data_IF_494770861827
#
_entry.id   IF_494770861827
#
_cell.length_a   1.000
_cell.length_b   1.000
_cell.length_c   1.000
_cell.angle_alpha   90.00
_cell.angle_beta   90.00
_cell.angle_gamma   90.00
#
_symmetry.space_group_name_H-M   'P 1'
#
loop_
_entity.id
_entity.type
_entity.pdbx_description
1 polymer ?
#
# COMPACT_ATOMS: atom_id res chain seq x y z
N UNK A 1 -5.67 58.89 -11.68
CA UNK A 1 -5.69 57.64 -11.23
C UNK A 1 -6.81 57.10 -10.71
N UNK A 2 -7.02 55.91 -10.90
CA UNK A 2 -8.69 55.38 -11.15
C UNK A 2 -7.96 53.67 -10.41
N UNK A 3 -8.59 53.74 -8.97
CA UNK A 3 -8.26 52.55 -8.27
C UNK A 3 -9.79 51.30 -8.62
N UNK A 4 -8.67 50.68 -9.52
CA UNK A 4 -9.57 49.50 -9.98
C UNK A 4 -9.66 48.31 -8.67
N UNK A 5 -10.76 48.21 -7.98
CA UNK A 5 -11.16 47.64 -6.89
C UNK A 5 -11.11 46.11 -7.85
N UNK A 6 -10.79 45.25 -7.27
CA UNK A 6 -10.51 43.95 -7.77
C UNK A 6 -12.39 43.48 -7.22
N UNK A 7 -13.36 43.09 -8.15
CA UNK A 7 -14.17 42.32 -7.95
C UNK A 7 -14.06 41.10 -7.23
N UNK A 8 -14.45 40.72 -6.17
CA UNK A 8 -14.48 38.97 -5.18
C UNK A 8 -15.67 38.53 -6.51
N UNK A 9 -14.60 37.51 -7.01
CA UNK A 9 -15.78 36.30 -7.67
C UNK A 9 -16.27 36.02 -6.49
N UNK A 10 -17.71 35.96 -6.49
CA UNK A 10 -18.48 35.39 -5.45
C UNK A 10 -18.47 33.66 -6.23
N UNK A 11 -17.42 32.77 -5.34
CA UNK A 11 -17.63 31.25 -5.65
C UNK A 11 -18.74 31.04 -4.66
N UNK A 12 -19.54 30.48 -5.35
CA UNK A 12 -21.00 29.94 -4.16
C UNK A 12 -20.48 28.65 -3.58
N UNK A 13 -20.29 28.82 -2.21
CA UNK A 13 -19.46 27.33 -1.30
C UNK A 13 -21.04 27.32 -0.77
N UNK A 14 -20.81 25.59 -1.93
CA UNK A 14 -21.40 24.49 -1.86
C UNK A 14 -21.85 24.42 -0.35
N UNK A 15 -23.09 24.30 0.25
CA UNK A 15 -23.29 23.98 1.22
C UNK A 15 -23.02 22.72 1.92
N UNK A 16 -22.37 22.73 3.00
CA UNK A 16 -21.61 21.73 3.19
C UNK A 16 -22.92 20.19 3.67
N UNK A 17 -24.24 20.39 3.65
CA UNK A 17 -25.63 19.25 3.48
C UNK A 17 -25.17 19.27 2.10
N UNK A 18 -25.34 20.05 1.43
CA UNK A 18 -24.78 19.27 -0.36
C UNK A 18 -24.01 18.38 -0.44
N UNK A 19 -22.98 18.78 0.05
CA UNK A 19 -21.56 18.23 -0.13
C UNK A 19 -21.70 16.77 0.32
N UNK A 20 -22.48 16.98 1.42
CA UNK A 20 -22.65 15.30 2.17
C UNK A 20 -23.81 14.23 1.21
N UNK A 21 -24.81 15.06 0.82
CA UNK A 21 -25.94 14.33 0.22
C UNK A 21 -25.12 14.20 -1.13
N UNK A 22 -24.40 14.81 -1.90
CA UNK A 22 -24.04 14.18 -3.38
C UNK A 22 -22.52 13.27 -3.07
N UNK A 23 -21.95 13.39 -2.04
CA UNK A 23 -20.89 11.90 -1.56
C UNK A 23 -21.71 11.00 -1.12
N UNK A 24 -22.95 11.01 -0.68
CA UNK A 24 -24.14 9.35 0.14
C UNK A 24 -24.66 9.40 -1.13
N UNK A 25 -25.09 10.09 -2.25
CA UNK A 25 -25.46 9.00 -3.70
C UNK A 25 -24.56 8.10 -4.25
N UNK A 26 -23.37 9.79 -4.57
CA UNK A 26 -22.34 9.00 -4.89
C UNK A 26 -22.10 7.33 -4.35
N UNK A 27 -21.73 7.09 -3.13
CA UNK A 27 -21.33 5.76 -2.22
C UNK A 27 -22.35 4.76 -2.63
N UNK A 28 -23.69 5.29 -2.53
CA UNK A 28 -24.71 4.44 -2.71
C UNK A 28 -24.79 3.89 -4.30
N UNK A 29 -24.10 4.56 -5.38
CA UNK A 29 -24.26 4.68 -6.72
C UNK A 29 -23.07 3.31 -7.26
N UNK A 30 -21.99 3.88 -6.40
CA UNK A 30 -20.66 3.28 -6.55
C UNK A 30 -20.88 1.58 -5.80
N UNK A 31 -21.51 1.60 -4.68
CA UNK A 31 -22.13 0.48 -3.91
C UNK A 31 -22.80 -0.66 -4.90
N UNK A 32 -23.93 -0.07 -5.17
CA UNK A 32 -25.11 -0.77 -5.95
C UNK A 32 -24.34 -1.27 -7.30
N UNK A 33 -23.24 -0.53 -8.16
CA UNK A 33 -22.58 -0.65 -9.53
C UNK A 33 -21.94 -1.95 -8.75
N UNK A 34 -21.10 -1.77 -7.69
CA UNK A 34 -20.03 -3.14 -7.25
C UNK A 34 -20.79 -3.93 -6.95
N UNK A 35 -21.76 -4.33 -6.25
CA UNK A 35 -22.51 -5.22 -5.67
C UNK A 35 -22.59 -6.72 -6.11
N UNK A 36 -22.32 -7.02 -7.73
CA UNK A 36 -22.05 -8.03 -7.92
C UNK A 36 -20.65 -8.86 -8.01
N UNK A 37 -20.08 -7.74 -8.23
CA UNK A 37 -18.64 -8.60 -7.49
C UNK A 37 -17.98 -9.26 -6.15
N UNK A 38 -19.21 -7.91 -4.99
CA UNK A 38 -19.07 -8.50 -3.94
C UNK A 38 -19.93 -9.45 -3.38
N UNK A 39 -20.86 -9.84 -4.13
CA UNK A 39 -21.99 -11.49 -3.86
C UNK A 39 -21.54 -12.07 -4.04
N UNK A 40 -19.98 -12.19 -5.50
CA UNK A 40 -19.31 -13.49 -5.63
C UNK A 40 -18.78 -14.63 -4.34
N UNK A 41 -19.50 -15.73 -4.44
CA UNK A 41 -18.75 -16.96 -3.53
C UNK A 41 -17.26 -17.42 -3.90
N UNK A 42 -16.69 -17.60 -3.23
CA UNK A 42 -14.88 -18.01 -3.03
C UNK A 42 -14.14 -17.40 -2.79
N UNK A 43 -14.67 -16.00 -2.30
CA UNK A 43 -13.43 -14.69 -2.35
C UNK A 43 -12.36 -15.15 -1.11
N UNK A 44 -11.40 -14.36 -1.03
CA UNK A 44 -10.79 -14.47 -0.33
C UNK A 44 -10.92 -14.11 1.24
N UNK A 45 -12.08 -12.65 0.80
CA UNK A 45 -12.95 -12.26 2.78
C UNK A 45 -13.54 -13.59 2.73
N UNK A 46 -14.45 -14.82 2.26
CA UNK A 46 -15.01 -16.18 2.33
C UNK A 46 -13.88 -17.06 2.84
N UNK A 47 -13.00 -17.53 2.10
CA UNK A 47 -11.86 -18.51 2.67
C UNK A 47 -11.13 -17.95 3.23
N UNK A 48 -10.31 -16.86 3.58
CA UNK A 48 -9.42 -16.84 4.75
C UNK A 48 -10.12 -16.17 5.74
N UNK A 49 -10.65 -14.57 5.89
CA UNK A 49 -10.66 -13.71 6.48
C UNK A 49 -12.08 -14.12 7.66
N UNK A 50 -13.09 -14.70 7.01
CA UNK A 50 -13.74 -15.30 7.38
C UNK A 50 -13.83 -16.66 8.84
N UNK A 51 -13.08 -17.09 7.70
CA UNK A 51 -12.58 -18.98 7.91
C UNK A 51 -11.87 -18.60 9.47
N UNK A 52 -10.66 -17.98 9.13
CA UNK A 52 -9.92 -17.71 10.66
C UNK A 52 -10.33 -16.82 11.85
N UNK A 53 -11.57 -15.89 11.23
CA UNK A 53 -12.17 -15.56 12.46
C UNK A 53 -12.95 -16.22 13.16
N UNK A 54 -13.43 -17.20 12.05
CA UNK A 54 -14.33 -18.53 13.24
C UNK A 54 -13.58 -19.40 13.78
N UNK A 55 -12.69 -19.94 13.32
CA UNK A 55 -11.02 -20.12 14.55
C UNK A 55 -10.72 -19.53 15.34
N UNK A 56 -10.11 -18.41 15.23
CA UNK A 56 -10.41 -17.57 16.27
C UNK A 56 -11.28 -17.42 17.68
N UNK A 57 -12.64 -17.12 17.10
CA UNK A 57 -13.33 -17.27 17.88
C UNK A 57 -13.97 -18.54 18.58
N UNK A 58 -13.53 -19.74 17.80
CA UNK A 58 -13.40 -21.19 18.38
C UNK A 58 -12.74 -21.11 19.68
N UNK A 59 -11.36 -20.32 19.37
CA UNK A 59 -10.26 -20.73 20.38
C UNK A 59 -9.37 -21.69 19.71
N UNK A 60 -9.70 -21.94 18.69
CA UNK A 60 -8.49 -22.62 17.61
C UNK A 60 -7.30 -22.12 17.38
N UNK A 61 -6.32 -22.80 16.99
CA UNK A 61 -5.02 -22.14 16.36
C UNK A 61 -5.02 -21.48 15.23
N UNK A 62 -5.13 -20.79 15.25
CA UNK A 62 -5.00 -19.67 13.24
C UNK A 62 -3.93 -20.27 12.59
N UNK A 63 -2.42 -20.06 13.35
CA UNK A 63 -1.46 -20.80 12.77
C UNK A 63 -0.94 -22.22 12.43
N UNK A 64 -1.56 -22.89 12.87
CA UNK A 64 -1.45 -24.56 12.87
C UNK A 64 -1.02 -24.60 11.30
N UNK A 65 -0.08 -26.08 11.10
CA UNK A 65 0.67 -26.39 10.28
C UNK A 65 -0.37 -26.71 8.97
N UNK A 66 0.50 -26.32 7.75
CA UNK A 66 -0.16 -25.62 6.33
C UNK A 66 -1.23 -24.83 6.59
N UNK A 67 -1.78 -23.37 7.62
CA UNK A 67 -2.65 -22.89 7.46
C UNK A 67 -1.77 -21.58 6.30
N UNK A 68 -3.26 -21.11 5.68
CA UNK A 68 -2.75 -20.09 4.52
C UNK A 68 -3.08 -18.72 5.26
N UNK A 69 -3.09 -18.70 6.64
CA UNK A 69 -3.32 -17.22 7.25
C UNK A 69 -2.04 -16.81 7.65
N UNK A 70 -1.42 -15.64 7.12
CA UNK A 70 -0.07 -15.30 7.12
C UNK A 70 -0.06 -13.38 7.98
N UNK A 71 -1.27 -13.32 8.55
CA UNK A 71 -1.25 -12.04 8.57
C UNK A 71 -1.77 -12.07 10.25
N UNK A 72 -0.88 -10.83 11.06
CA UNK A 72 -1.12 -10.92 12.40
C UNK A 72 -2.49 -11.21 13.04
N UNK A 73 -2.98 -11.42 14.46
CA UNK A 73 -3.80 -12.06 15.26
C UNK A 73 -5.22 -10.90 14.95
N UNK A 74 -4.55 -9.46 14.80
CA UNK A 74 -5.35 -8.43 14.67
C UNK A 74 -6.54 -8.80 13.66
N UNK A 75 -6.16 -9.31 12.53
CA UNK A 75 -6.49 -9.23 11.34
C UNK A 75 -8.12 -10.11 11.07
N UNK A 76 -7.46 -11.51 12.32
CA UNK A 76 -8.48 -12.47 12.17
C UNK A 76 -9.80 -11.77 12.87
N UNK A 77 -9.42 -11.07 14.14
CA UNK A 77 -10.61 -10.54 15.26
C UNK A 77 -11.17 -9.27 14.73
N UNK A 78 -10.96 -8.67 13.98
CA UNK A 78 -11.92 -7.54 13.27
C UNK A 78 -12.45 -8.35 12.45
N UNK A 79 -12.57 -9.45 11.64
CA UNK A 79 -13.42 -10.23 10.93
C UNK A 79 -14.59 -11.01 11.29
N UNK A 80 -14.41 -11.37 13.00
CA UNK A 80 -15.78 -11.76 13.60
C UNK A 80 -16.87 -11.64 13.62
N UNK A 81 -16.81 -10.01 13.84
CA UNK A 81 -18.52 -9.85 13.41
C UNK A 81 -19.09 -10.18 12.06
N UNK A 82 -18.28 -10.36 11.17
CA UNK A 82 -19.03 -10.88 9.82
C UNK A 82 -19.38 -12.46 10.33
N UNK A 83 -19.05 -12.82 10.68
CA UNK A 83 -19.85 -14.64 11.12
C UNK A 83 -20.94 -14.53 11.51
N UNK A 84 -21.47 -14.13 12.51
CA UNK A 84 -22.87 -13.44 12.98
C UNK A 84 -23.42 -12.91 11.91
N UNK A 85 -23.48 -12.29 10.63
CA UNK A 85 -23.75 -12.08 9.80
C UNK A 85 -24.40 -13.14 8.76
N UNK A 86 -25.62 -13.09 8.02
CA UNK A 86 -26.34 -13.86 6.85
C UNK A 86 -24.92 -13.39 5.63
N UNK A 87 -24.90 -14.10 5.28
CA UNK A 87 -23.88 -14.70 3.82
C UNK A 87 -23.73 -13.50 2.87
N UNK A 88 -24.89 -13.02 2.98
CA UNK A 88 -25.07 -12.11 1.49
C UNK A 88 -24.70 -10.65 2.15
N UNK A 89 -25.02 -10.38 3.46
CA UNK A 89 -25.14 -9.04 4.13
C UNK A 89 -23.68 -9.35 4.72
N UNK A 90 -23.12 -10.32 4.89
CA UNK A 90 -21.35 -9.75 5.75
C UNK A 90 -20.72 -9.71 4.28
N UNK A 91 -20.84 -10.23 3.01
CA UNK A 91 -19.98 -9.94 1.86
C UNK A 91 -20.20 -8.51 1.41
N UNK A 92 -21.59 -8.08 1.28
CA UNK A 92 -22.00 -6.65 1.24
C UNK A 92 -21.37 -5.49 2.20
N UNK A 93 -21.60 -5.76 3.45
CA UNK A 93 -20.58 -5.03 4.42
C UNK A 93 -19.53 -5.05 3.97
N UNK A 94 -18.71 -6.05 4.28
CA UNK A 94 -17.40 -6.12 3.84
C UNK A 94 -16.98 -5.08 2.10
N UNK A 95 -17.55 -5.53 1.33
CA UNK A 95 -17.56 -4.80 -0.25
C UNK A 95 -17.85 -2.98 0.32
N UNK A 96 -18.71 -2.99 1.11
CA UNK A 96 -18.81 -1.58 1.47
C UNK A 96 -18.05 -0.76 2.13
N UNK A 97 -17.26 -1.50 2.97
CA UNK A 97 -15.97 -0.91 3.74
C UNK A 97 -14.80 -0.72 3.06
N UNK A 98 -14.49 -1.98 1.69
CA UNK A 98 -13.85 -1.45 0.70
C UNK A 98 -13.55 -0.66 -0.26
N UNK A 99 -15.09 -0.56 -0.46
CA UNK A 99 -15.31 0.82 -1.24
C UNK A 99 -15.12 2.09 -0.42
N UNK A 100 -15.32 2.36 0.99
CA UNK A 100 -14.90 3.03 1.72
C UNK A 100 -13.99 3.59 1.78
N UNK A 101 -13.12 2.74 2.14
CA UNK A 101 -11.30 2.71 2.23
C UNK A 101 -10.91 3.24 0.83
N UNK A 102 -11.58 2.84 -0.37
CA UNK A 102 -11.07 3.09 -1.52
C UNK A 102 -11.00 4.93 -1.77
N UNK A 103 -12.14 5.22 -1.84
CA UNK A 103 -12.48 6.36 -1.91
C UNK A 103 -11.59 7.21 -0.33
N UNK A 104 -11.31 7.00 0.68
CA UNK A 104 -10.56 7.50 1.79
C UNK A 104 -9.31 7.32 1.18
N UNK A 105 -8.35 6.43 0.00
CA UNK A 105 -7.04 6.49 0.27
C UNK A 105 -6.97 7.38 -1.08
N UNK A 106 -8.00 7.20 -2.23
CA UNK A 106 -7.61 8.58 -3.33
C UNK A 106 -7.91 10.13 -2.97
N UNK A 107 -9.06 10.39 -1.86
CA UNK A 107 -9.07 11.57 -1.45
C UNK A 107 -7.66 11.82 -0.44
N UNK A 108 -7.27 10.83 0.20
CA UNK A 108 -6.22 11.28 1.18
C UNK A 108 -4.70 11.66 0.05
N UNK A 109 -4.87 10.39 -0.51
CA UNK A 109 -3.40 10.77 -1.44
C UNK A 109 -3.48 12.10 -2.29
N UNK A 110 -4.87 12.59 -2.66
CA UNK A 110 -5.15 13.59 -3.94
C UNK A 110 -4.53 14.64 -2.92
N UNK A 111 -5.14 14.92 -1.83
CA UNK A 111 -4.92 16.16 -0.84
C UNK A 111 -3.22 16.04 -0.32
N UNK A 112 -2.07 15.18 0.12
CA UNK A 112 -1.20 15.17 0.15
C UNK A 112 -0.57 15.67 -1.14
N UNK A 113 -0.69 15.30 -2.23
CA UNK A 113 -0.13 15.80 -3.21
C UNK A 113 -0.08 16.86 -3.99
N UNK A 114 -1.21 17.55 -3.71
CA UNK A 114 -1.14 19.30 -3.46
C UNK A 114 -0.10 19.87 -3.25
N UNK A 115 0.57 19.67 -1.88
CA UNK A 115 1.50 20.01 -1.74
C UNK A 115 2.76 19.97 -2.48
N UNK A 116 3.18 18.76 -3.27
CA UNK A 116 4.06 18.93 -4.07
C UNK A 116 4.20 19.91 -5.23
N UNK A 117 2.96 19.85 -5.98
CA UNK A 117 2.73 21.48 -6.87
C UNK A 117 1.41 21.67 -6.90
N UNK A 118 1.22 23.08 -6.62
CA UNK A 118 0.13 23.73 -6.46
C UNK A 118 -0.39 24.04 -8.41
N UNK A 119 -0.93 22.92 -9.08
CA UNK A 119 -1.34 22.94 -10.49
C UNK A 119 -2.88 23.97 -10.23
N UNK A 120 -3.69 24.84 -11.62
CA UNK A 120 -4.50 25.24 -11.93
C UNK A 120 -5.70 23.95 -12.16
N UNK A 121 -6.54 24.48 -11.99
CA UNK A 121 -7.89 23.62 -11.74
C UNK A 121 -7.68 22.41 -13.32
N UNK A 122 -7.78 23.02 -14.73
CA UNK A 122 -8.34 21.77 -15.33
C UNK A 122 -6.56 20.93 -15.54
N UNK A 123 -5.42 21.37 -15.28
CA UNK A 123 -4.66 20.22 -15.14
C UNK A 123 -4.56 19.56 -13.97
N UNK A 124 -4.93 20.36 -13.01
CA UNK A 124 -5.00 19.29 -11.55
C UNK A 124 -6.22 17.85 -11.89
N UNK A 125 -7.14 17.87 -12.62
CA UNK A 125 -7.87 16.91 -13.29
C UNK A 125 -7.05 15.75 -14.21
N UNK A 126 -6.25 16.65 -15.27
CA UNK A 126 -5.49 15.91 -16.22
C UNK A 126 -4.71 14.82 -14.94
N UNK A 127 -3.77 15.43 -14.09
CA UNK A 127 -3.03 14.93 -13.12
C UNK A 127 -3.66 13.73 -11.88
N UNK A 128 -5.11 14.10 -11.88
CA UNK A 128 -5.63 13.14 -11.01
C UNK A 128 -6.33 12.03 -12.10
N UNK A 129 -6.62 12.20 -13.23
CA UNK A 129 -6.88 11.23 -14.03
C UNK A 129 -5.27 10.44 -14.60
N UNK A 130 -4.62 10.53 -14.36
CA UNK A 130 -3.00 10.19 -14.71
C UNK A 130 -2.87 9.28 -13.86
N UNK A 131 -2.78 9.85 -12.47
CA UNK A 131 -2.63 8.99 -11.31
C UNK A 131 -2.97 8.11 -10.82
N UNK A 132 -4.79 8.07 -11.23
CA UNK A 132 -5.61 7.16 -11.09
C UNK A 132 -5.46 5.99 -12.14
N UNK A 133 -5.43 6.29 -13.28
CA UNK A 133 -4.87 5.14 -14.50
C UNK A 133 -3.64 4.61 -13.96
N UNK A 134 -2.66 4.83 -13.52
CA UNK A 134 -1.14 4.04 -13.28
C UNK A 134 -1.72 2.96 -11.72
N UNK A 135 -2.42 3.29 -11.62
CA UNK A 135 -3.24 2.31 -10.04
C UNK A 135 -4.24 1.53 -10.08
N UNK A 136 -5.09 1.89 -11.54
CA UNK A 136 -7.01 1.00 -11.03
C UNK A 136 -6.74 -0.17 -11.64
N UNK A 137 -5.81 -0.95 -11.71
CA UNK A 137 -5.59 -2.06 -12.17
C UNK A 137 -5.74 -2.82 -11.04
N UNK A 138 -4.74 -2.10 -9.97
CA UNK A 138 -4.64 -2.99 -8.82
C UNK A 138 -5.36 -2.71 -7.90
N UNK A 139 -6.17 -1.67 -7.77
CA UNK A 139 -7.52 -1.45 -6.94
C UNK A 139 -8.62 -2.49 -7.66
N UNK A 140 -8.93 -2.65 -8.65
CA UNK A 140 -9.85 -3.65 -9.48
C UNK A 140 -9.58 -4.84 -8.79
N UNK A 141 -8.42 -5.32 -9.01
CA UNK A 141 -7.62 -6.67 -8.70
C UNK A 141 -8.19 -7.02 -7.58
N UNK A 142 -7.82 -6.08 -6.37
CA UNK A 142 -7.91 -6.19 -4.95
C UNK A 142 -9.09 -6.03 -4.58
N UNK A 143 -10.46 -5.33 -5.05
CA UNK A 143 -11.79 -5.41 -4.86
C UNK A 143 -12.65 -6.98 -5.88
N UNK A 144 -11.97 -7.22 -6.48
CA UNK A 144 -12.25 -8.38 -7.47
C UNK A 144 -12.54 -9.89 -6.51
N UNK A 145 -11.53 -9.51 -5.93
CA UNK A 145 -10.77 -10.97 -5.15
C UNK A 145 -11.11 -10.73 -3.53
N UNK A 146 -11.78 -9.29 -3.00
CA UNK A 146 -12.51 -8.93 -1.82
C UNK A 146 -11.18 -9.12 -0.91
N UNK A 147 -9.90 -8.51 -1.34
CA UNK A 147 -8.93 -8.66 -0.42
C UNK A 147 -8.97 -7.89 0.38
N UNK A 148 -8.17 -7.50 1.52
CA UNK A 148 -8.13 -6.59 2.93
C UNK A 148 -7.20 -5.11 2.26
N UNK A 149 -6.23 -5.44 1.31
CA UNK A 149 -5.38 -4.30 0.46
C UNK A 149 -5.87 -2.82 0.50
N UNK A 150 -6.77 -2.48 0.37
CA UNK A 150 -7.34 -1.33 0.05
C UNK A 150 -7.92 -0.44 1.48
N UNK A 151 -7.96 -1.66 2.56
CA UNK A 151 -8.81 -1.16 3.68
C UNK A 151 -6.93 -0.83 4.45
N UNK A 152 -6.35 -1.60 3.94
CA UNK A 152 -4.75 -1.31 4.71
C UNK A 152 -4.57 0.02 4.25
N UNK A 153 -4.36 0.22 2.94
CA UNK A 153 -3.91 1.62 2.14
C UNK A 153 -4.53 2.88 2.19
N UNK A 154 -5.77 2.93 2.30
CA UNK A 154 -6.65 3.62 2.77
C UNK A 154 -6.42 4.12 4.23
N UNK A 155 -5.85 3.61 5.19
CA UNK A 155 -5.59 4.14 6.55
C UNK A 155 -4.51 4.13 6.88
N UNK A 156 -3.60 3.76 5.89
CA UNK A 156 -2.16 4.41 5.69
C UNK A 156 -1.92 5.58 5.22
N UNK A 157 -3.40 5.70 4.07
CA UNK A 157 -2.98 6.87 3.30
C UNK A 157 -3.49 8.42 4.03
N UNK A 158 -4.38 7.91 4.60
CA UNK A 158 -5.01 8.58 5.94
C UNK A 158 -4.21 9.06 6.86
N UNK A 159 -3.46 8.30 7.45
CA UNK A 159 -2.95 8.10 8.55
C UNK A 159 -1.82 9.08 8.18
N UNK A 160 -1.13 9.04 6.63
CA UNK A 160 0.05 10.40 6.14
C UNK A 160 -1.04 11.20 5.63
N UNK A 161 -1.93 11.37 5.64
CA UNK A 161 -2.47 12.58 5.67
C UNK A 161 -2.76 13.46 7.02
N UNK A 162 -2.86 12.81 8.00
CA UNK A 162 -3.37 12.76 9.53
C UNK A 162 -1.65 13.72 9.76
N UNK A 163 -0.45 12.78 9.31
CA UNK A 163 0.70 13.98 9.59
C UNK A 163 1.18 14.54 9.01
N UNK A 164 0.91 14.82 7.44
CA UNK A 164 1.06 15.80 6.51
C UNK A 164 0.51 17.40 7.01
N UNK A 165 -0.89 17.18 8.49
CA UNK A 165 -1.14 18.45 9.18
C UNK A 165 -0.76 18.05 10.65
N UNK A 166 -0.14 17.77 10.81
CA UNK A 166 1.02 17.54 12.11
C UNK A 166 0.19 17.12 13.21
N UNK A 167 -0.47 16.30 12.90
CA UNK A 167 -1.42 15.47 13.73
C UNK A 167 -0.53 14.00 14.02
N UNK A 168 -0.10 14.10 14.99
CA UNK A 168 0.93 13.36 14.84
C UNK A 168 0.28 11.96 15.65
N UNK A 169 -0.36 11.96 16.78
CA UNK A 169 -1.07 11.36 17.34
C UNK A 169 -2.18 10.25 16.64
N UNK A 170 -3.16 11.20 15.77
CA UNK A 170 -3.80 10.23 14.75
C UNK A 170 -3.31 9.59 13.93
N UNK A 171 -1.79 10.34 13.33
CA UNK A 171 -1.34 9.61 12.05
C UNK A 171 -0.60 8.40 12.59
N UNK A 172 -0.10 8.50 13.90
CA UNK A 172 0.55 7.25 14.15
C UNK A 172 0.28 5.84 15.11
N UNK A 173 -1.45 6.45 15.69
CA UNK A 173 -2.23 5.44 15.78
C UNK A 173 -2.65 4.98 14.68
N UNK A 174 -2.89 5.35 13.19
CA UNK A 174 -3.67 4.80 12.01
C UNK A 174 -2.53 3.84 11.63
N UNK A 175 -1.11 4.38 11.38
CA UNK A 175 0.10 3.73 10.85
C UNK A 175 0.15 2.19 11.71
N UNK A 176 -0.09 2.11 13.27
CA UNK A 176 -0.03 1.39 14.08
C UNK A 176 -1.21 0.34 14.07
N UNK A 177 -2.61 0.71 13.79
CA UNK A 177 -3.55 -0.02 13.18
C UNK A 177 -3.13 -0.91 12.00
N UNK A 178 -2.87 -0.24 10.53
CA UNK A 178 -2.37 -0.79 9.86
C UNK A 178 -1.23 -1.47 9.77
N UNK A 179 -0.10 -1.31 10.66
CA UNK A 179 0.97 -2.02 10.76
C UNK A 179 0.28 -3.75 11.25
N UNK A 180 -0.35 -3.65 12.45
CA UNK A 180 -1.43 -4.70 13.13
C UNK A 180 -1.69 -5.60 11.90
N UNK A 181 -2.41 -4.72 10.71
CA UNK A 181 -3.32 -5.87 10.11
C UNK A 181 -1.96 -6.33 9.14
N UNK A 182 -1.08 -5.97 9.08
CA UNK A 182 0.15 -6.15 8.05
C UNK A 182 1.08 -5.43 8.32
N UNK A 183 2.53 -6.17 8.06
CA UNK A 183 3.64 -5.75 9.33
C UNK A 183 4.71 -4.36 8.09
N UNK A 184 4.12 -4.31 6.90
CA UNK A 184 4.54 -3.72 6.01
C UNK A 184 4.84 -1.90 6.66
N UNK A 185 3.55 -1.19 7.16
CA UNK A 185 4.00 -0.47 7.55
C UNK A 185 4.60 0.10 9.01
N UNK A 186 5.55 -1.16 9.38
CA UNK A 186 6.38 -0.97 10.20
C UNK A 186 7.68 0.18 9.83
N UNK A 187 7.58 -0.12 8.05
CA UNK A 187 8.71 0.69 7.51
C UNK A 187 8.45 2.22 8.29
N UNK A 188 7.22 2.81 8.40
CA UNK A 188 7.34 4.30 8.83
C UNK A 188 7.54 4.47 9.70
N UNK A 189 8.72 3.48 11.24
CA UNK A 189 8.80 3.68 12.30
C UNK A 189 10.19 4.03 12.27
N UNK A 190 11.17 3.43 11.26
CA UNK A 190 12.42 4.09 11.11
C UNK A 190 12.25 5.76 10.90
N UNK A 191 11.67 5.62 9.59
CA UNK A 191 11.02 7.17 9.43
C UNK A 191 10.50 7.63 10.44
N UNK A 192 9.62 7.62 11.15
CA UNK A 192 9.60 8.73 12.17
C UNK A 192 10.48 9.05 13.16
N UNK A 193 11.36 7.98 13.45
CA UNK A 193 12.53 8.00 14.16
C UNK A 193 13.81 9.08 13.26
N UNK A 194 13.88 8.82 12.08
CA UNK A 194 14.57 9.53 11.50
C UNK A 194 14.23 11.21 11.48
N UNK A 195 13.45 11.54 11.58
CA UNK A 195 12.31 13.06 11.77
C UNK A 195 11.86 13.21 13.04
N UNK A 196 12.18 12.51 13.63
CA UNK A 196 12.17 12.65 15.28
C UNK A 196 10.96 13.66 15.63
N UNK A 197 9.83 12.49 15.27
CA UNK A 197 8.21 12.64 15.44
C UNK A 197 7.84 11.51 16.40
N UNK A 198 8.37 12.27 17.84
CA UNK A 198 8.17 11.25 19.24
C UNK A 198 6.76 10.82 19.15
N UNK A 199 5.98 12.08 19.40
CA UNK A 199 4.38 11.54 19.18
C UNK A 199 3.87 10.63 18.65
N UNK A 200 4.32 10.68 17.41
CA UNK A 200 3.60 9.72 16.55
C UNK A 200 4.35 8.39 16.47
N UNK A 201 5.79 8.29 16.67
CA UNK A 201 6.21 7.02 17.46
C UNK A 201 5.69 6.43 18.49
N UNK A 202 5.01 6.89 19.88
CA UNK A 202 4.54 6.62 20.82
C UNK A 202 3.33 6.04 20.47
N UNK A 203 2.48 6.97 19.36
CA UNK A 203 1.13 6.25 19.17
C UNK A 203 1.04 5.51 18.10
N UNK A 204 1.97 5.32 17.38
CA UNK A 204 2.49 3.77 16.31
C UNK A 204 2.25 3.00 17.45
N UNK A 205 3.07 2.44 18.22
CA UNK A 205 3.52 1.85 19.26
C UNK A 205 2.43 1.06 19.86
N UNK A 206 1.51 2.03 20.62
CA UNK A 206 0.17 2.02 21.27
C UNK A 206 -0.72 0.98 20.40
N UNK A 207 -1.03 2.02 19.36
CA UNK A 207 -1.96 1.15 18.01
C UNK A 207 -1.38 -0.09 17.55
N UNK A 208 -0.41 -0.25 17.85
CA UNK A 208 0.31 -1.74 17.02
C UNK A 208 0.10 -2.82 18.32
N UNK A 209 0.74 -2.19 19.04
CA UNK A 209 0.46 -3.29 20.64
C UNK A 209 -0.93 -3.69 20.59
N UNK A 210 -1.70 -2.94 21.05
CA UNK A 210 -3.06 -2.38 21.46
C UNK A 210 -4.01 -3.67 20.19
N UNK A 211 -3.62 -3.26 19.41
CA UNK A 211 -4.44 -3.84 18.60
C UNK A 211 -4.00 -5.66 18.46
N UNK A 212 -2.80 -5.87 18.59
CA UNK A 212 -2.48 -7.19 18.21
C UNK A 212 -2.81 -8.03 19.84
N UNK A 213 -2.76 -7.25 20.66
CA UNK A 213 -3.10 -8.10 21.63
C UNK A 213 -4.57 -7.85 22.62
N UNK A 214 -5.07 -7.10 21.97
CA UNK A 214 -6.91 -7.11 22.18
C UNK A 214 -7.25 -8.59 21.62
N UNK A 215 -7.33 -9.51 21.02
CA UNK A 215 -7.62 -10.59 20.84
C UNK A 215 -7.54 -11.43 21.91
N UNK A 216 -6.10 -11.56 22.49
CA UNK A 216 -5.65 -12.41 23.39
C UNK A 216 -6.48 -11.72 24.91
N UNK A 217 -6.84 -10.38 24.98
CA UNK A 217 -7.97 -9.81 25.96
C UNK A 217 -9.16 -10.02 26.58
N UNK A 218 -9.60 -10.19 25.15
CA UNK A 218 -10.87 -10.10 25.12
C UNK A 218 -11.82 -11.82 24.86
N UNK A 219 -10.73 -12.56 24.11
CA UNK A 219 -11.12 -14.19 23.58
C UNK A 219 -10.26 -15.01 24.77
N UNK A 220 -9.14 -14.44 25.41
CA UNK A 220 -8.26 -15.48 26.62
C UNK A 220 -7.04 -15.83 25.48
N UNK A 221 -6.66 -16.38 26.15
CA UNK A 221 -5.08 -17.36 25.71
C UNK A 221 -5.82 -18.22 24.86
N UNK A 222 -4.89 -18.55 23.86
CA UNK A 222 -5.04 -19.76 23.15
C UNK A 222 -4.62 -21.16 23.85
N UNK A 223 -4.96 -22.41 23.43
CA UNK A 223 -4.87 -23.52 24.40
C UNK A 223 -2.95 -23.85 24.89
N UNK A 224 -2.16 -23.26 23.74
CA UNK A 224 -1.30 -23.20 24.10
C UNK A 224 -0.53 -22.36 25.38
N UNK A 225 -1.61 -21.33 26.22
CA UNK A 225 -1.09 -20.76 27.14
C UNK A 225 0.00 -19.48 26.42
N UNK A 226 0.47 -19.21 25.15
CA UNK A 226 1.31 -17.79 24.61
C UNK A 226 0.33 -16.85 24.01
N UNK A 227 0.41 -15.57 24.13
CA UNK A 227 -0.09 -14.77 23.70
C UNK A 227 -0.11 -14.91 21.91
N UNK A 228 -1.04 -14.31 21.36
CA UNK A 228 -1.24 -14.81 19.76
C UNK A 228 -0.43 -13.99 18.83
N UNK A 229 0.14 -12.68 19.34
CA UNK A 229 1.19 -12.22 18.45
C UNK A 229 2.71 -13.05 18.57
N UNK A 230 3.14 -13.44 19.66
CA UNK A 230 4.17 -14.33 19.92
C UNK A 230 4.07 -15.63 19.03
N UNK A 231 3.35 -16.21 18.82
CA UNK A 231 2.52 -17.18 18.39
C UNK A 231 3.09 -17.23 16.70
N UNK A 232 2.84 -15.62 16.15
CA UNK A 232 2.29 -15.47 15.00
C UNK A 232 3.97 -14.85 14.66
N UNK A 233 5.07 -14.88 15.92
CA UNK A 233 6.68 -14.53 15.77
C UNK A 233 7.21 -15.67 14.72
N UNK A 234 6.73 -16.44 16.58
CA UNK A 234 7.83 -18.03 16.61
C UNK A 234 7.32 -18.45 15.13
N UNK A 235 5.89 -18.68 14.33
CA UNK A 235 5.86 -19.20 13.37
C UNK A 235 5.88 -18.90 11.75
N UNK A 236 5.76 -17.62 11.99
CA UNK A 236 5.69 -16.78 10.47
C UNK A 236 7.50 -16.36 9.97
N UNK A 237 7.55 -15.12 11.18
CA UNK A 237 8.42 -14.67 11.26
C UNK A 237 10.26 -15.20 11.62
N UNK A 238 9.85 -15.98 12.60
CA UNK A 238 11.39 -16.50 12.69
C UNK A 238 11.89 -17.29 11.83
N UNK A 239 11.53 -18.12 11.12
CA UNK A 239 11.37 -18.88 10.19
C UNK A 239 12.20 -17.90 8.57
N UNK A 240 12.07 -16.99 8.94
CA UNK A 240 12.28 -15.84 7.99
C UNK A 240 13.98 -15.68 8.29
N UNK A 241 14.37 -15.51 9.52
CA UNK A 241 15.83 -15.51 9.80
C UNK A 241 16.30 -16.15 9.52
N UNK A 242 16.28 -17.49 9.15
CA UNK A 242 17.05 -18.96 8.93
C UNK A 242 17.87 -18.89 8.20
N UNK A 243 18.86 -19.14 8.06
CA UNK A 243 19.70 -19.35 6.67
C UNK A 243 19.33 -20.02 5.30
N UNK A 244 18.82 -20.81 5.68
CA UNK A 244 17.91 -21.78 4.89
C UNK A 244 16.87 -21.07 4.20
N UNK A 245 16.25 -19.99 4.83
CA UNK A 245 14.93 -19.56 4.28
C UNK A 245 15.64 -18.53 2.87
N UNK A 246 14.80 -19.03 1.90
CA UNK A 246 14.95 -18.76 0.50
C UNK A 246 13.48 -17.21 0.10
N UNK A 247 14.41 -16.30 0.17
CA UNK A 247 13.32 -14.72 -0.14
C UNK A 247 12.92 -14.94 -1.35
N UNK A 248 11.16 -14.52 -1.42
CA UNK A 248 10.69 -14.81 -2.35
C UNK A 248 9.58 -16.38 -3.26
N UNK A 249 10.33 -17.17 -2.01
CA UNK A 249 9.51 -18.53 -2.03
C UNK A 249 7.98 -18.34 -1.72
N UNK A 250 7.83 -17.38 -0.71
CA UNK A 250 6.49 -17.49 0.13
C UNK A 250 5.12 -17.31 -0.93
N UNK A 251 3.88 -17.66 -0.86
CA UNK A 251 3.42 -17.89 -1.94
C UNK A 251 2.81 -19.01 -2.80
N UNK A 252 1.83 -19.10 -2.98
CA UNK A 252 1.69 -20.65 -3.93
C UNK A 252 1.89 -20.08 -5.63
N UNK A 253 2.50 -18.83 -5.96
CA UNK A 253 2.93 -18.80 -7.33
C UNK A 253 3.88 -17.54 -7.42
N UNK A 254 4.82 -18.07 -7.88
CA UNK A 254 6.03 -16.73 -8.09
C UNK A 254 5.70 -16.06 -8.89
N UNK A 255 5.57 -16.14 -9.90
CA UNK A 255 4.57 -15.14 -10.87
C UNK A 255 4.02 -13.79 -10.48
N UNK A 256 2.80 -14.08 -9.64
CA UNK A 256 2.36 -13.24 -8.60
C UNK A 256 3.30 -12.59 -7.78
N UNK A 257 4.50 -13.11 -7.17
CA UNK A 257 4.81 -12.25 -6.51
C UNK A 257 5.84 -11.16 -7.04
N UNK A 258 5.61 -9.61 -7.23
CA UNK A 258 5.81 -8.31 -7.81
C UNK A 258 7.03 -7.86 -6.57
N UNK A 259 7.50 -8.27 -5.64
CA UNK A 259 8.22 -7.89 -4.51
C UNK A 259 9.90 -8.10 -5.37
N UNK A 260 10.91 -7.57 -4.83
CA UNK A 260 11.82 -7.58 -5.38
C UNK A 260 12.65 -8.95 -5.16
N UNK A 261 12.19 -9.49 -3.75
CA UNK A 261 12.78 -10.61 -3.56
C UNK A 261 12.15 -11.91 -4.54
N UNK A 262 10.82 -11.91 -5.03
CA UNK A 262 10.19 -12.46 -5.72
C UNK A 262 10.64 -12.53 -7.11
N UNK A 263 10.77 -11.16 -7.53
CA UNK A 263 11.68 -10.68 -8.96
C UNK A 263 13.31 -11.13 -8.84
N UNK A 264 13.63 -11.36 -7.60
CA UNK A 264 15.11 -11.49 -7.80
C UNK A 264 15.26 -13.17 -8.01
N UNK A 265 14.28 -14.11 -7.55
CA UNK A 265 13.85 -15.80 -7.67
C UNK A 265 13.49 -15.82 -8.76
N UNK A 266 12.99 -15.23 -9.16
CA UNK A 266 12.34 -15.72 -11.02
C UNK A 266 13.29 -15.39 -11.58
N UNK A 267 13.88 -14.48 -11.76
CA UNK A 267 15.34 -14.12 -12.70
C UNK A 267 16.22 -14.56 -12.29
N UNK A 268 17.03 -15.81 -11.56
CA UNK A 268 18.02 -16.40 -10.89
C UNK A 268 17.66 -17.83 -11.12
N UNK A 269 16.43 -18.41 -10.90
CA UNK A 269 16.08 -19.92 -11.76
C UNK A 269 15.52 -20.14 -13.14
N UNK A 270 15.93 -21.66 -12.87
CA UNK A 270 15.92 -22.00 -14.11
C UNK A 270 14.12 -22.30 -14.74
N UNK A 271 13.76 -21.53 -15.48
CA UNK A 271 12.28 -22.24 -16.09
C UNK A 271 12.03 -23.36 -16.48
N UNK A 272 10.75 -23.99 -16.14
CA UNK A 272 10.09 -25.03 -16.07
C UNK A 272 8.49 -24.41 -16.70
N UNK A 273 8.59 -25.34 -17.94
CA UNK A 273 6.96 -24.80 -18.50
C UNK A 273 6.05 -25.36 -17.97
N UNK A 274 4.83 -25.31 -17.18
CA UNK A 274 3.87 -25.82 -16.89
C UNK A 274 3.04 -25.94 -18.16
N UNK A 275 2.18 -27.10 -18.04
CA UNK A 275 1.19 -26.96 -19.00
C UNK A 275 0.01 -26.09 -18.84
N UNK A 276 -0.28 -25.31 -18.09
CA UNK A 276 -0.97 -24.56 -18.29
C UNK A 276 -0.64 -23.35 -18.74
N UNK A 277 0.52 -22.78 -18.68
CA UNK A 277 0.84 -21.41 -19.29
C UNK A 277 2.23 -21.49 -19.59
N UNK A 278 2.67 -20.94 -21.07
CA UNK A 278 3.87 -20.76 -21.45
C UNK A 278 4.63 -20.32 -20.69
N UNK A 279 4.44 -19.32 -19.72
CA UNK A 279 4.71 -18.38 -18.61
C UNK A 279 5.08 -18.95 -17.26
N UNK A 280 4.41 -19.52 -17.14
CA UNK A 280 4.31 -19.83 -15.44
C UNK A 280 5.61 -20.57 -15.57
N UNK A 281 5.92 -20.36 -13.77
CA UNK A 281 7.34 -20.86 -13.56
C UNK A 281 7.13 -21.90 -12.37
N UNK A 282 7.31 -23.01 -12.52
CA UNK A 282 7.58 -23.90 -11.34
C UNK A 282 8.60 -24.04 -11.11
N UNK A 283 9.39 -23.74 -9.89
CA UNK A 283 10.31 -23.56 -9.67
C UNK A 283 10.32 -24.91 -8.27
N UNK A 284 11.40 -26.47 -9.20
CA UNK A 284 11.75 -27.02 -8.12
C UNK A 284 12.72 -26.31 -7.21
N UNK A 285 12.70 -26.44 -6.31
CA UNK A 285 13.84 -26.29 -4.79
C UNK A 285 14.99 -26.99 -5.35
N UNK A 286 15.45 -26.06 -6.55
CA UNK A 286 17.36 -26.31 -6.57
C UNK A 286 18.11 -25.57 -5.48
N UNK A 287 17.89 -26.35 -4.47
CA UNK A 287 19.40 -25.81 -3.00
C UNK A 287 20.58 -25.23 -3.98
N UNK A 288 20.95 -25.46 -5.34
CA UNK A 288 22.53 -25.12 -5.48
C UNK A 288 22.62 -23.34 -6.15
N UNK A 289 21.52 -23.20 -6.05
CA UNK A 289 21.28 -21.44 -6.81
C UNK A 289 20.89 -20.55 -5.89
N UNK A 290 20.38 -20.78 -4.89
CA UNK A 290 19.87 -19.91 -3.86
C UNK A 290 20.66 -18.88 -2.81
N UNK A 291 22.34 -19.75 -2.92
CA UNK A 291 23.52 -18.52 -2.60
C UNK A 291 23.16 -16.91 -3.27
N UNK A 292 22.95 -16.76 -4.54
CA UNK A 292 22.80 -15.27 -5.19
C UNK A 292 22.13 -14.47 -4.92
N UNK A 293 20.82 -15.38 -4.66
CA UNK A 293 19.99 -14.20 -4.37
C UNK A 293 19.47 -13.03 -3.41
N UNK A 294 20.49 -13.87 -2.15
CA UNK A 294 20.55 -12.99 -1.08
C UNK A 294 21.79 -11.69 -1.44
N UNK A 295 23.13 -11.78 -1.78
CA UNK A 295 23.61 -10.93 -2.26
C UNK A 295 22.97 -10.00 -2.83
N UNK A 296 22.43 -10.24 -3.63
CA UNK A 296 21.76 -9.27 -4.71
C UNK A 296 20.65 -8.37 -4.16
N UNK A 297 19.95 -8.80 -3.60
CA UNK A 297 18.91 -8.33 -2.67
C UNK A 297 19.46 -7.74 -1.24
N UNK A 298 20.29 -8.11 -0.67
CA UNK A 298 21.12 -6.90 0.33
C UNK A 298 21.95 -5.80 -0.04
N UNK A 299 22.37 -5.96 -1.49
CA UNK A 299 22.86 -5.30 -2.63
C UNK A 299 21.66 -3.68 -2.70
N UNK A 300 20.86 -4.40 -3.43
CA UNK A 300 19.63 -3.23 -3.65
C UNK A 300 18.98 -2.44 -2.49
N UNK A 301 18.72 -3.31 -1.28
CA UNK A 301 18.17 -2.69 -0.31
C UNK A 301 19.13 -1.69 0.25
N UNK A 302 20.19 -2.09 0.89
CA UNK A 302 21.35 -1.18 0.75
C UNK A 302 21.53 0.10 -0.04
N UNK A 303 21.59 -0.23 -1.62
CA UNK A 303 21.61 0.90 -2.62
C UNK A 303 20.31 1.98 -2.36
N UNK A 304 19.17 1.21 -2.12
CA UNK A 304 17.81 1.91 -2.08
C UNK A 304 17.60 2.57 -0.97
N UNK A 305 18.69 2.68 0.30
CA UNK A 305 18.39 3.01 1.62
C UNK A 305 19.23 3.84 1.53
N UNK A 306 21.19 3.94 0.99
CA UNK A 306 21.54 5.23 1.04
C UNK A 306 21.21 6.17 0.34
N UNK A 307 20.82 5.87 -0.62
CA UNK A 307 19.77 6.63 -2.42
C UNK A 307 19.05 7.51 -1.19
N UNK A 308 17.62 6.71 -0.60
CA UNK A 308 17.32 7.35 0.14
C UNK A 308 17.28 8.26 1.30
N UNK A 309 18.52 7.98 2.01
CA UNK A 309 18.59 8.68 3.29
C UNK A 309 19.61 9.77 2.65
N UNK A 310 20.77 9.90 1.52
CA UNK A 310 20.84 11.22 0.02
C UNK A 310 19.35 12.23 0.08
N UNK A 311 18.83 11.45 -0.86
CA UNK A 311 17.32 12.47 -1.27
C UNK A 311 16.71 12.88 -0.10
N UNK A 312 16.86 12.43 1.43
CA UNK A 312 16.11 13.04 2.30
C UNK A 312 17.08 14.03 3.00
N UNK A 313 18.81 14.00 2.90
CA UNK A 313 19.17 14.75 3.86
C UNK A 313 19.23 15.06 5.09
N UNK A 314 19.96 15.76 5.57
CA UNK A 314 20.24 15.42 7.12
C UNK A 314 18.95 15.91 7.66
N UNK A 315 18.46 14.99 9.10
CA UNK A 315 17.11 15.11 9.73
C UNK A 315 17.00 16.81 10.27
N UNK A 316 16.52 17.11 9.90
CA UNK A 316 16.68 18.78 10.38
C UNK A 316 16.44 19.21 11.60
N UNK A 317 16.23 20.47 12.38
CA UNK A 317 16.11 20.66 13.28
C UNK A 317 14.50 20.39 13.89
N UNK A 318 14.20 19.84 15.24
CA UNK A 318 13.15 19.39 15.47
C UNK A 318 12.06 20.69 15.42
N UNK A 319 12.42 21.41 15.35
CA UNK A 319 11.76 22.79 16.25
C UNK A 319 11.16 23.50 14.72
N UNK A 320 11.57 23.25 13.50
CA UNK A 320 11.44 23.56 11.89
C UNK A 320 10.03 22.55 11.62
N UNK A 321 9.97 21.16 12.21
CA UNK A 321 8.96 20.57 11.72
C UNK A 321 7.13 20.78 12.07
N UNK A 322 7.02 21.89 12.55
CA UNK A 322 6.05 22.02 12.87
C UNK A 322 5.16 22.55 12.24
N UNK A 323 5.53 22.85 10.73
CA UNK A 323 4.90 23.32 9.20
C UNK A 323 3.98 21.98 8.35
N UNK A 324 2.97 22.65 8.37
CA UNK A 324 1.78 21.89 7.81
C UNK A 324 2.22 21.03 6.20
N UNK A 325 1.77 20.13 5.66
CA UNK A 325 2.23 19.45 4.36
C UNK A 325 3.05 20.20 3.13
N UNK A 326 4.65 19.53 3.78
CA UNK A 326 5.35 20.21 3.04
C UNK A 326 5.81 19.42 2.04
N UNK A 327 5.84 19.52 0.51
CA UNK A 327 6.20 18.88 -0.79
C UNK A 327 7.41 17.61 -0.17
N UNK A 328 8.09 17.78 0.21
CA UNK A 328 8.95 16.75 1.61
C UNK A 328 8.40 15.77 1.91
N UNK A 329 7.13 15.98 2.85
CA UNK A 329 6.50 15.24 3.37
C UNK A 329 6.30 14.06 2.61
N UNK A 330 5.25 14.35 1.19
CA UNK A 330 4.48 13.78 0.22
C UNK A 330 5.80 12.94 -0.57
N UNK A 331 6.49 13.24 -0.92
CA UNK A 331 7.06 12.47 -1.67
C UNK A 331 8.53 11.59 -0.76
N UNK A 332 8.62 11.96 0.36
CA UNK A 332 9.03 11.06 1.54
C UNK A 332 8.15 9.67 2.02
N UNK A 333 6.74 10.27 1.53
CA UNK A 333 6.38 9.05 2.55
C UNK A 333 5.74 8.53 1.38
N UNK A 334 6.09 9.02 -0.21
CA UNK A 334 6.02 8.26 -1.62
C UNK A 334 6.76 7.51 -1.88
N UNK A 335 8.46 7.68 -1.33
CA UNK A 335 9.17 6.54 -1.39
C UNK A 335 8.87 5.27 -0.67
N UNK A 336 8.86 5.80 0.57
CA UNK A 336 8.53 4.67 1.92
C UNK A 336 6.91 3.29 1.61
N UNK A 337 6.08 4.18 0.44
CA UNK A 337 5.45 3.41 0.12
C UNK A 337 5.74 2.33 -0.72
N UNK A 338 6.60 2.71 -2.04
CA UNK A 338 6.77 2.11 -2.45
C UNK A 338 8.15 0.94 -2.20
N UNK A 339 8.99 1.35 -1.30
CA UNK A 339 9.97 0.79 -0.37
C UNK A 339 9.09 -0.57 0.58
N UNK A 340 8.09 -0.25 1.11
CA UNK A 340 6.68 -1.33 1.49
C UNK A 340 6.98 -2.37 0.31
N UNK A 341 6.22 -2.57 -0.95
CA UNK A 341 6.03 -3.06 -1.75
C UNK A 341 7.08 -4.05 -2.13
N UNK A 342 8.28 -3.52 -2.37
CA UNK A 342 9.23 -3.97 -2.90
C UNK A 342 10.38 -4.91 -1.82
N UNK A 343 10.24 -4.78 -0.50
CA UNK A 343 11.03 -4.94 0.45
C UNK A 343 10.31 -6.14 1.07
N UNK A 344 8.63 -5.84 1.16
CA UNK A 344 8.00 -7.57 0.95
C UNK A 344 8.53 -8.28 0.80
N UNK A 345 8.52 -9.63 1.64
CA UNK A 345 8.55 -10.95 1.23
C UNK A 345 7.79 -11.28 0.10
N UNK A 346 6.75 -10.81 -0.28
CA UNK A 346 5.42 -11.10 -1.06
C UNK A 346 4.62 -9.68 -1.27
N UNK A 347 4.90 -9.28 -2.27
CA UNK A 347 3.48 -8.48 -2.99
C UNK A 347 3.28 -8.68 -4.29
N UNK A 348 1.40 -9.22 -3.53
CA UNK A 348 0.82 -9.61 -4.91
C UNK A 348 0.24 -8.18 -5.63
N UNK A 349 -0.34 -8.67 -7.13
CA UNK A 349 -1.01 -7.16 -7.82
C UNK A 349 -1.63 -6.54 -7.07
N UNK A 350 -2.56 -7.15 -5.85
CA UNK A 350 -3.44 -6.37 -5.29
C UNK A 350 -3.25 -5.21 -4.46
N UNK A 351 -1.72 -5.61 -3.47
CA UNK A 351 -1.14 -4.95 -2.75
C UNK A 351 -0.54 -3.39 -3.34
N UNK A 352 -0.58 -3.40 -4.40
CA UNK A 352 -0.13 -2.09 -5.63
C UNK A 352 -1.08 -0.77 -5.63
N UNK A 353 -2.32 -0.67 -4.96
CA UNK A 353 -2.99 0.13 -4.84
C UNK A 353 -2.65 1.72 -4.05
N UNK A 354 -2.08 1.04 -3.12
CA UNK A 354 -1.52 2.46 -2.52
C UNK A 354 -0.29 2.64 -2.95
N UNK A 355 0.39 2.79 -4.29
CA UNK A 355 1.15 3.67 -5.39
C UNK A 355 0.21 4.86 -6.16
N UNK A 356 -0.74 4.94 -5.54
CA UNK A 356 -1.49 6.08 -6.09
C UNK A 356 -1.07 7.42 -5.53
N UNK A 357 -0.63 7.57 -4.20
CA UNK A 357 0.57 9.06 -3.65
C UNK A 357 1.71 9.26 -4.34
N UNK A 358 2.65 7.87 -4.66
CA UNK A 358 3.72 8.33 -5.84
C UNK A 358 3.37 8.96 -7.22
N UNK A 359 2.29 7.95 -7.60
CA UNK A 359 1.92 8.31 -9.18
C UNK A 359 1.17 9.59 -9.11
N UNK A 360 0.19 10.60 -7.82
CA UNK A 360 0.14 11.54 -8.18
C UNK A 360 1.42 12.42 -7.75
N UNK A 361 1.98 12.51 -6.83
CA UNK A 361 2.90 13.39 -6.80
C UNK A 361 3.73 13.37 -7.85
N UNK A 362 3.82 12.33 -9.21
CA UNK A 362 4.45 12.95 -10.16
C UNK A 362 3.66 13.30 -11.26
N UNK A 363 2.42 12.78 -11.33
CA UNK A 363 1.72 13.63 -12.22
C UNK A 363 1.57 15.39 -11.94
N UNK A 364 1.44 15.71 -10.77
CA UNK A 364 1.33 16.91 -10.54
C UNK A 364 2.63 17.63 -11.01
N UNK A 365 3.83 17.34 -11.19
CA UNK A 365 4.59 17.94 -11.94
C UNK A 365 4.69 17.90 -13.54
N UNK A 366 3.71 17.38 -14.01
CA UNK A 366 3.11 17.13 -15.45
C UNK A 366 3.15 18.73 -16.26
N UNK A 367 2.91 19.63 -15.11
CA UNK A 367 2.74 21.03 -15.60
C UNK A 367 3.69 22.30 -14.98
N UNK A 368 4.82 21.14 -14.33
CA UNK A 368 6.07 21.86 -13.73
C UNK A 368 7.39 22.33 -14.86
N UNK A 369 8.34 22.76 -14.86
CA UNK A 369 9.83 22.54 -15.54
C UNK A 369 10.04 21.41 -15.32
N UNK A 370 10.03 20.73 -14.55
CA UNK A 370 9.94 19.36 -14.54
C UNK A 370 9.57 18.27 -15.26
N UNK A 371 8.66 18.58 -15.67
CA UNK A 371 7.46 17.46 -16.76
C UNK A 371 8.03 16.83 -17.65
N UNK A 372 9.36 16.63 -18.21
CA UNK A 372 10.20 15.42 -18.83
C UNK A 372 10.61 14.82 -17.99
N UNK A 373 10.31 14.69 -16.25
CA UNK A 373 11.07 13.49 -15.62
C UNK A 373 10.05 13.32 -15.05
N UNK A 374 9.06 13.70 -15.14
CA UNK A 374 7.79 13.16 -14.42
C UNK A 374 7.10 12.71 -15.88
N UNK A 375 7.01 12.85 -17.05
CA UNK A 375 6.55 12.38 -17.96
C UNK A 375 7.17 10.60 -18.16
N UNK A 376 8.58 10.63 -17.80
CA UNK A 376 9.82 9.45 -17.95
C UNK A 376 9.45 8.43 -17.05
N UNK A 377 9.06 9.02 -15.81
CA UNK A 377 8.87 8.47 -14.83
C UNK A 377 7.60 7.61 -14.48
N UNK A 378 6.54 8.21 -15.58
CA UNK A 378 5.28 7.79 -15.26
C UNK A 378 4.79 6.92 -16.51
N UNK A 379 5.66 6.76 -17.37
CA UNK A 379 5.18 6.25 -19.01
C UNK A 379 5.07 4.32 -18.16
N UNK A 380 5.80 3.84 -17.73
CA UNK A 380 5.83 2.41 -17.12
C UNK A 380 5.02 2.34 -16.16
N UNK A 381 4.41 3.21 -15.20
CA UNK A 381 3.28 2.63 -14.47
C UNK A 381 2.01 3.55 -15.12
N UNK A 382 2.49 3.74 -16.05
CA UNK A 382 1.01 4.03 -17.02
C UNK A 382 0.43 2.96 -17.59
N UNK A 383 1.53 2.77 -18.58
CA UNK A 383 1.43 1.75 -19.21
C UNK A 383 0.71 0.17 -18.39
N UNK A 384 1.64 -0.02 -17.34
CA UNK A 384 1.35 -1.22 -16.74
C UNK A 384 -0.21 -0.89 -16.01
N UNK A 385 -0.61 0.37 -15.35
CA UNK A 385 -1.92 0.46 -15.21
C UNK A 385 -2.51 0.40 -15.97
N UNK A 386 -2.83 0.32 -17.25
CA UNK A 386 -3.81 -0.03 -18.57
C UNK A 386 -3.50 -1.62 -19.09
N UNK A 387 -1.95 -2.03 -18.97
CA UNK A 387 -1.85 -3.83 -19.74
C UNK A 387 -1.82 -4.32 -18.94
N UNK A 388 -2.10 -4.41 -17.97
CA UNK A 388 -2.04 -5.72 -16.37
C UNK A 388 -3.22 -5.40 -16.23
N UNK A 389 -4.23 -5.13 -17.20
CA UNK A 389 -5.50 -6.25 -17.33
C UNK A 389 -5.93 -6.85 -17.99
N UNK A 390 -6.52 -8.38 -17.67
CA UNK A 390 -6.37 -9.41 -18.41
C UNK A 390 -7.24 -9.30 -19.42
N UNK A 391 -8.65 -8.82 -19.29
CA UNK A 391 -9.75 -8.41 -20.23
C UNK A 391 -9.40 -7.28 -21.48
N UNK A 392 -8.02 -6.28 -21.18
CA UNK A 392 -7.47 -5.21 -22.29
C UNK A 392 -6.32 -5.97 -23.15
N UNK A 393 -5.86 -6.63 -22.56
CA UNK A 393 -4.46 -7.20 -22.90
C UNK A 393 -4.13 -8.25 -23.57
N UNK A 394 -5.53 -9.52 -22.97
CA UNK A 394 -5.04 -10.80 -23.14
C UNK A 394 -4.38 -11.62 -21.95
N UNK A 395 -4.61 -13.04 -21.86
CA UNK A 395 -3.84 -13.41 -20.81
C UNK A 395 -2.48 -14.12 -21.59
N UNK A 396 -1.97 -13.90 -22.32
CA UNK A 396 -0.70 -13.97 -22.82
C UNK A 396 0.05 -12.62 -22.57
N UNK A 397 -0.21 -11.52 -23.15
CA UNK A 397 0.60 -10.32 -22.61
C UNK A 397 0.34 -10.23 -20.68
N UNK A 398 -0.82 -10.14 -20.40
CA UNK A 398 -1.13 -9.81 -18.67
C UNK A 398 0.49 -10.88 -18.23
N UNK A 399 0.38 -12.30 -18.67
CA UNK A 399 0.93 -13.13 -18.03
C UNK A 399 2.43 -12.67 -18.24
N UNK A 400 2.70 -12.40 -19.45
CA UNK A 400 4.15 -12.50 -19.85
C UNK A 400 4.66 -10.86 -19.08
N UNK A 401 4.00 -10.07 -18.81
CA UNK A 401 4.18 -8.71 -18.25
C UNK A 401 4.27 -8.78 -17.02
N UNK A 402 3.40 -9.66 -15.86
CA UNK A 402 3.81 -10.42 -14.60
C UNK A 402 4.97 -10.86 -14.69
N UNK A 403 5.22 -11.95 -15.67
CA UNK A 403 6.77 -13.32 -15.80
C UNK A 403 7.67 -11.84 -15.72
N UNK A 404 8.34 -10.79 -16.74
CA UNK A 404 8.99 -9.70 -17.18
C UNK A 404 8.79 -8.64 -15.41
N UNK A 405 7.87 -8.60 -14.34
CA UNK A 405 8.17 -8.03 -13.22
C UNK A 405 7.57 -6.49 -13.66
N UNK A 406 6.82 -6.45 -14.43
CA UNK A 406 6.12 -5.18 -14.62
C UNK A 406 5.61 -4.00 -13.68
N UNK A 407 5.06 -5.17 -12.94
CA UNK A 407 4.71 -4.26 -11.53
C UNK A 407 5.63 -3.77 -10.25
N UNK A 408 7.15 -4.83 -10.27
CA UNK A 408 8.44 -4.07 -10.08
C UNK A 408 8.72 -3.10 -10.46
N UNK A 409 9.05 -3.22 -11.77
CA UNK A 409 9.61 -1.59 -12.62
C UNK A 409 8.77 -0.51 -12.42
N UNK A 410 7.26 -0.36 -12.54
CA UNK A 410 6.87 0.42 -12.20
C UNK A 410 6.98 0.97 -11.03
N UNK A 411 6.81 -0.19 -9.92
CA UNK A 411 7.40 0.68 -8.75
C UNK A 411 8.36 1.21 -8.44
N UNK A 412 9.67 0.87 -8.81
CA UNK A 412 10.96 1.11 -8.80
C UNK A 412 10.65 2.33 -9.71
N UNK A 413 10.11 2.64 -11.44
CA UNK A 413 10.13 3.66 -11.47
C UNK A 413 9.76 5.21 -10.60
N UNK A 414 8.53 4.21 -10.11
CA UNK A 414 7.46 5.53 -8.66
C UNK A 414 8.24 6.39 -8.30
N UNK A 415 9.08 5.36 -7.70
CA UNK A 415 10.59 5.48 -6.43
C UNK A 415 11.46 6.55 -6.42
N UNK A 416 12.08 6.33 -7.67
CA UNK A 416 13.01 6.73 -8.36
C UNK A 416 12.82 8.37 -8.74
N UNK A 417 12.11 8.12 -9.24
CA UNK A 417 10.68 9.50 -10.09
C UNK A 417 10.55 10.71 -8.61
N UNK A 418 10.01 9.98 -7.63
CA UNK A 418 9.20 10.56 -6.40
C UNK A 418 11.07 10.89 -5.66
N UNK A 419 12.05 10.48 -5.88
CA UNK A 419 13.12 10.36 -4.93
C UNK A 419 14.21 11.45 -5.82
N UNK A 420 14.14 11.68 -6.97
CA UNK A 420 14.68 12.78 -7.87
C UNK A 420 13.94 14.14 -7.48
N UNK A 421 12.59 14.17 -7.00
CA UNK A 421 12.26 15.39 -6.84
C UNK A 421 12.50 15.43 -5.56
N UNK A 422 12.26 14.47 -4.67
CA UNK A 422 12.60 15.04 -3.30
C UNK A 422 14.42 15.69 -3.36
N UNK A 423 15.35 15.28 -4.15
CA UNK A 423 16.64 16.03 -4.29
C UNK A 423 16.33 17.05 -4.82
N UNK A 424 15.62 17.49 -5.57
CA UNK A 424 15.51 18.88 -5.73
C UNK A 424 15.15 19.98 -5.14
N UNK A 425 13.88 19.38 -4.64
CA UNK A 425 12.78 20.17 -3.64
C UNK A 425 13.79 20.21 -2.14
N UNK A 426 14.79 19.78 -2.01
CA UNK A 426 16.32 19.65 -1.44
C UNK A 426 17.32 20.85 -1.59
N UNK A 427 17.20 21.21 -2.83
CA UNK A 427 18.38 22.06 -3.40
C UNK A 427 17.95 23.40 -3.49
N UNK A 428 16.60 23.60 -4.05
CA UNK A 428 15.89 25.01 -3.91
C UNK A 428 15.60 25.40 -2.33
N UNK A 429 15.78 24.71 -1.10
CA UNK A 429 15.93 25.37 0.38
C UNK A 429 17.15 25.99 0.64
N UNK A 430 17.81 25.20 0.04
CA UNK A 430 19.35 25.95 -0.13
C UNK A 430 19.70 26.71 -0.45
N UNK A 431 18.73 27.22 -1.96
CA UNK A 431 19.33 28.78 -2.13
C UNK A 431 17.95 29.85 -2.17
N UNK A 432 16.91 29.50 -1.35
CA UNK A 432 16.47 30.48 -0.67
C UNK A 432 16.43 30.22 0.46
#
# INVERSE_FOLDING_TARGET
MSTIIPTHSNHKTVSLKRRILLFSISMILLIAAASPIFLRTNSEFDLVFKTYAKLLLQGEDIYHEGSVFMYPPWMAFICIPFNSLPQWLSRLSWGTINIFFFVLAIDSAWKISKSVFASNEKFGWIAFIIGLICVTTYFLNCLSHQQFDVIIAGTILFGCLQLSKAKDINGGILLGIAAACKLTPLLFLPYLIYRFRWKAIMAFVVGFLFCNFIPDIILGLPPEGKPRPMIFIERFLAPMTKPDFVPGTWGSEIIYNQSLAGTGKRFTQTHIETKESKYSVIIEPDNSQSPKVKPILMGLVLFGTAMTLFCWGWPGNPSNLNTTATPQFALEASMILCAMLLLSPMSSKAHFGILILPAFCLARMLESRQKALAIFFLAIPLMMGILLNKDLSGANIYTLLLWVAGVTWSTISLFLGNAILRYFAKQQQLTS
#
